data_IF_308730715023
#
_entry.id   IF_308730715023
#
_cell.length_a   1.000
_cell.length_b   1.000
_cell.length_c   1.000
_cell.angle_alpha   90.00
_cell.angle_beta   90.00
_cell.angle_gamma   90.00
#
_symmetry.space_group_name_H-M   'P 1'
#
loop_
_entity.id
_entity.type
_entity.pdbx_description
1 polymer ?
#
# COMPACT_ATOMS: atom_id res chain seq x y z
N UNK A 1 5.81 -17.40 16.13
CA UNK A 1 5.19 -16.46 15.27
C UNK A 1 5.84 -14.68 15.17
N UNK A 2 6.75 -14.42 16.67
CA UNK A 2 6.83 -12.75 16.90
C UNK A 2 8.21 -13.09 16.05
N UNK A 3 9.29 -13.84 15.44
CA UNK A 3 10.05 -14.22 14.75
C UNK A 3 9.85 -14.62 13.15
N UNK A 4 8.69 -14.47 12.60
CA UNK A 4 8.30 -14.39 11.43
C UNK A 4 7.90 -13.12 11.19
N UNK A 5 7.33 -12.41 12.11
CA UNK A 5 6.80 -10.95 10.76
C UNK A 5 7.95 -9.86 11.32
N UNK A 6 8.38 -9.82 12.01
CA UNK A 6 9.79 -8.87 12.40
C UNK A 6 10.82 -9.22 11.36
N UNK A 7 10.78 -10.41 10.88
CA UNK A 7 11.81 -10.52 9.30
C UNK A 7 11.05 -10.56 8.19
N UNK A 8 10.03 -10.08 8.29
CA UNK A 8 8.78 -9.71 7.01
C UNK A 8 9.09 -8.58 6.87
N UNK A 9 9.15 -7.71 7.82
CA UNK A 9 9.13 -6.63 8.17
C UNK A 9 10.91 -5.85 7.57
N UNK A 10 11.91 -6.67 8.30
CA UNK A 10 12.77 -6.37 7.68
C UNK A 10 13.37 -6.60 6.49
N UNK A 11 13.04 -7.79 5.81
CA UNK A 11 13.13 -7.81 4.20
C UNK A 11 11.94 -6.71 3.48
N UNK A 12 10.98 -6.51 4.23
CA UNK A 12 10.62 -5.19 3.29
C UNK A 12 10.94 -4.13 3.68
N UNK A 13 11.82 -3.65 4.37
CA UNK A 13 12.75 -2.14 4.30
C UNK A 13 13.57 -2.49 3.41
N UNK A 14 14.49 -3.59 3.43
CA UNK A 14 15.66 -3.69 2.53
C UNK A 14 14.85 -3.85 1.43
N UNK A 15 13.78 -4.49 1.05
CA UNK A 15 13.39 -3.94 -0.81
C UNK A 15 12.80 -3.05 -0.74
N UNK A 16 11.98 -2.18 0.16
CA UNK A 16 11.72 -0.57 0.05
C UNK A 16 13.31 0.21 -0.29
N UNK A 17 14.15 0.06 0.25
CA UNK A 17 15.51 0.95 0.20
C UNK A 17 16.03 0.28 -1.00
N UNK A 18 16.17 -0.90 -1.43
CA UNK A 18 16.61 -1.11 -2.54
C UNK A 18 15.98 -1.02 -4.24
N UNK A 19 14.67 -1.16 -4.12
CA UNK A 19 13.28 -0.43 -4.77
C UNK A 19 13.50 1.11 -5.42
N UNK A 20 13.67 1.81 -3.86
CA UNK A 20 13.75 3.77 -3.57
C UNK A 20 15.45 3.28 -4.83
N UNK A 21 16.46 2.58 -4.58
CA UNK A 21 17.69 3.07 -5.10
C UNK A 21 17.68 2.98 -6.69
N UNK A 22 17.05 1.79 -6.97
CA UNK A 22 16.99 1.68 -8.68
C UNK A 22 16.56 2.14 -8.91
N UNK A 23 14.51 2.93 -8.42
CA UNK A 23 14.45 3.66 -9.30
C UNK A 23 14.80 5.15 -9.22
N UNK A 24 15.45 5.78 -8.09
CA UNK A 24 16.11 7.16 -8.19
C UNK A 24 17.53 6.85 -9.17
N UNK A 25 18.32 5.83 -8.98
CA UNK A 25 20.22 6.05 -9.49
C UNK A 25 20.24 5.11 -10.55
N UNK A 26 19.22 4.13 -11.40
CA UNK A 26 19.54 3.08 -11.80
C UNK A 26 18.22 3.86 -13.10
N UNK A 27 16.79 3.74 -12.67
CA UNK A 27 15.96 3.98 -13.93
C UNK A 27 15.70 6.00 -14.12
N UNK A 28 16.32 6.46 -13.28
CA UNK A 28 16.09 8.15 -13.14
C UNK A 28 15.29 8.58 -13.66
N UNK A 29 13.76 8.16 -12.23
CA UNK A 29 12.82 8.22 -12.38
C UNK A 29 12.82 10.00 -11.26
N UNK A 30 11.98 10.59 -11.85
CA UNK A 30 11.85 12.24 -11.37
C UNK A 30 10.78 12.11 -10.12
N UNK A 31 9.82 10.91 -9.71
CA UNK A 31 8.82 10.93 -8.84
C UNK A 31 8.69 9.53 -8.59
N UNK A 32 8.40 9.33 -7.03
CA UNK A 32 7.86 8.39 -6.43
C UNK A 32 7.28 7.13 -7.39
N UNK A 33 5.82 8.50 -7.60
CA UNK A 33 4.83 7.74 -8.15
C UNK A 33 4.92 6.99 -9.58
N UNK A 34 5.77 7.11 -9.90
CA UNK A 34 7.01 6.33 -11.36
C UNK A 34 6.21 4.76 -11.49
N UNK A 35 7.01 4.44 -10.03
CA UNK A 35 7.00 2.87 -9.45
C UNK A 35 6.04 2.46 -9.86
N UNK A 36 4.67 2.90 -10.12
CA UNK A 36 3.30 2.25 -10.23
C UNK A 36 2.97 1.48 -11.81
N UNK A 37 3.82 2.17 -12.41
CA UNK A 37 3.80 1.67 -14.19
C UNK A 37 4.88 0.81 -14.45
N UNK A 38 5.88 0.82 -13.85
CA UNK A 38 7.05 0.40 -14.02
C UNK A 38 6.87 -1.17 -14.27
N UNK A 39 5.82 -2.15 -13.84
CA UNK A 39 6.19 -3.23 -13.88
C UNK A 39 5.52 -3.17 -15.40
N UNK A 40 4.31 -2.73 -16.12
CA UNK A 40 4.01 -2.41 -16.92
C UNK A 40 5.22 -2.28 -18.28
N UNK A 41 5.91 -0.12 -17.62
CA UNK A 41 6.80 -0.31 -18.89
C UNK A 41 7.59 -1.28 -19.20
N UNK A 42 8.56 -2.16 -18.41
CA UNK A 42 9.19 -3.13 -18.40
C UNK A 42 9.00 -4.10 -19.44
N UNK A 43 7.79 -5.01 -19.01
CA UNK A 43 7.24 -5.82 -19.95
C UNK A 43 7.17 -5.08 -21.63
N UNK A 44 6.60 -4.20 -21.53
CA UNK A 44 6.35 -3.47 -22.64
C UNK A 44 7.44 -3.28 -23.49
N UNK A 45 8.50 -2.45 -22.82
CA UNK A 45 9.92 -2.18 -23.35
C UNK A 45 10.80 -3.73 -23.92
N UNK A 46 10.66 -4.68 -23.32
CA UNK A 46 10.86 -5.90 -23.79
C UNK A 46 10.14 -6.29 -24.88
N UNK A 47 9.01 -6.64 -24.56
CA UNK A 47 8.10 -6.90 -25.88
C UNK A 47 8.57 -6.08 -26.86
N UNK A 48 8.41 -4.88 -26.66
CA UNK A 48 8.63 -3.99 -28.46
C UNK A 48 9.86 -4.49 -28.42
N UNK A 49 11.05 -4.14 -27.99
CA UNK A 49 12.36 -4.70 -28.40
C UNK A 49 12.82 -6.04 -29.36
N UNK A 50 11.89 -6.83 -28.58
CA UNK A 50 11.54 -8.34 -29.26
C UNK A 50 11.26 -8.52 -30.67
N UNK A 51 9.66 -7.41 -30.65
CA UNK A 51 9.00 -7.71 -31.95
C UNK A 51 9.55 -6.56 -32.93
N UNK A 52 10.63 -5.94 -32.42
CA UNK A 52 11.04 -4.86 -33.55
C UNK A 52 13.22 -5.66 -33.83
N UNK A 53 13.03 -7.02 -33.23
CA UNK A 53 14.17 -7.47 -33.52
C UNK A 53 14.48 -8.31 -34.96
N UNK A 54 13.15 -8.72 -35.24
CA UNK A 54 12.73 -9.86 -36.58
C UNK A 54 11.70 -10.25 -36.70
N UNK A 55 11.14 -10.89 -37.54
CA UNK A 55 9.93 -11.31 -38.54
C UNK A 55 9.70 -12.48 -37.41
N UNK A 56 10.40 -13.72 -36.79
CA UNK A 56 10.66 -14.70 -35.70
C UNK A 56 9.97 -13.84 -34.17
N UNK A 57 11.00 -12.48 -34.00
CA UNK A 57 11.08 -11.77 -32.65
C UNK A 57 9.31 -11.78 -32.46
N UNK A 58 9.43 -10.96 -33.39
CA UNK A 58 7.75 -10.19 -33.62
C UNK A 58 6.15 -11.47 -32.80
N UNK A 59 6.44 -12.32 -33.99
CA UNK A 59 6.05 -13.28 -33.45
C UNK A 59 5.44 -13.81 -31.99
N UNK A 60 6.76 -14.08 -31.43
CA UNK A 60 7.15 -14.47 -30.50
C UNK A 60 6.75 -12.97 -29.51
N UNK A 61 6.95 -11.70 -29.32
CA UNK A 61 6.41 -10.80 -28.73
C UNK A 61 4.89 -10.78 -28.73
N UNK A 62 4.55 -11.24 -29.71
CA UNK A 62 2.48 -11.38 -29.86
C UNK A 62 2.47 -12.64 -28.85
N UNK A 63 3.01 -13.70 -29.10
CA UNK A 63 2.42 -15.18 -28.13
C UNK A 63 2.67 -14.39 -26.72
N UNK A 64 3.75 -14.26 -25.99
CA UNK A 64 4.39 -13.49 -24.88
C UNK A 64 3.02 -12.25 -24.36
N UNK A 65 3.14 -11.40 -25.29
CA UNK A 65 1.80 -10.40 -24.96
C UNK A 65 0.11 -10.89 -24.45
N UNK A 66 0.03 -11.72 -25.87
CA UNK A 66 -1.19 -12.53 -25.60
C UNK A 66 -1.51 -13.49 -24.42
N UNK A 67 -0.07 -14.20 -23.81
CA UNK A 67 -0.32 -15.36 -22.92
C UNK A 67 -0.17 -14.05 -21.42
N UNK A 68 0.49 -12.82 -21.10
CA UNK A 68 0.24 -12.38 -20.11
C UNK A 68 -1.28 -11.10 -20.37
N UNK A 69 -1.60 -11.31 -21.16
CA UNK A 69 -2.73 -10.79 -21.25
C UNK A 69 -4.00 -11.66 -20.73
N UNK A 70 -3.54 -12.97 -21.18
CA UNK A 70 -4.69 -13.79 -21.29
C UNK A 70 -4.98 -14.71 -19.57
N UNK A 71 -4.09 -14.79 -18.74
CA UNK A 71 -3.80 -14.50 -17.32
C UNK A 71 -4.55 -14.92 -16.49
N UNK A 72 -5.26 -13.73 -16.18
CA UNK A 72 -6.93 -13.41 -15.39
C UNK A 72 -7.85 -14.59 -16.44
N UNK A 73 -8.32 -14.73 -17.53
CA UNK A 73 -9.23 -15.30 -18.40
C UNK A 73 -9.04 -17.06 -18.15
N UNK A 74 -7.85 -17.15 -18.48
CA UNK A 74 -7.22 -18.71 -18.07
C UNK A 74 -7.69 -19.10 -16.61
N UNK A 75 -7.55 -18.12 -15.64
CA UNK A 75 -7.61 -18.70 -14.24
C UNK A 75 -9.44 -18.59 -13.85
N UNK A 76 -10.20 -17.89 -14.85
CA UNK A 76 -11.78 -17.95 -14.36
C UNK A 76 -12.23 -19.34 -15.35
N UNK A 77 -11.22 -19.91 -16.65
CA UNK A 77 -11.56 -21.24 -16.89
C UNK A 77 -11.08 -22.05 -15.87
N UNK A 78 -9.90 -22.05 -15.14
CA UNK A 78 -9.82 -22.93 -14.23
C UNK A 78 -10.90 -22.80 -13.53
N UNK A 79 -11.14 -21.91 -12.75
CA UNK A 79 -12.04 -22.02 -11.46
C UNK A 79 -13.38 -22.21 -11.73
N UNK A 80 -14.18 -21.94 -13.24
CA UNK A 80 -15.22 -22.90 -13.84
C UNK A 80 -14.92 -24.44 -14.01
N UNK A 81 -13.96 -25.16 -14.53
CA UNK A 81 -13.24 -26.49 -14.50
C UNK A 81 -13.90 -27.15 -13.54
N UNK A 82 -13.21 -26.33 -11.81
CA UNK A 82 -13.63 -26.70 -10.54
C UNK A 82 -15.04 -26.78 -10.34
N UNK A 83 -15.81 -25.77 -10.71
CA UNK A 83 -17.20 -25.34 -9.96
C UNK A 83 -17.27 -24.70 -9.24
N UNK A 84 -16.41 -23.60 -9.49
CA UNK A 84 -16.13 -22.40 -8.26
C UNK A 84 -16.17 -20.81 -8.39
N UNK A 85 -16.55 -20.70 -9.47
CA UNK A 85 -17.65 -19.27 -10.40
C UNK A 85 -18.09 -18.62 -9.58
N UNK A 86 -17.98 -17.58 -9.49
CA UNK A 86 -18.56 -16.77 -8.58
C UNK A 86 -18.73 -15.56 -9.67
N UNK A 87 -20.06 -14.75 -8.92
CA UNK A 87 -20.30 -13.22 -9.78
C UNK A 87 -19.50 -12.62 -9.78
N UNK A 88 -18.26 -12.20 -9.25
CA UNK A 88 -17.11 -11.09 -9.21
C UNK A 88 -16.26 -11.67 -10.27
N UNK A 89 -16.30 -13.25 -10.50
CA UNK A 89 -14.94 -13.37 -11.46
C UNK A 89 -15.35 -12.33 -12.65
N UNK A 90 -16.76 -11.46 -12.87
CA UNK A 90 -16.63 -11.81 -14.68
C UNK A 90 -15.93 -9.98 -14.49
N UNK A 91 -14.92 -9.19 -13.58
CA UNK A 91 -14.79 -8.53 -12.84
C UNK A 91 -12.94 -8.87 -14.08
N UNK A 92 -12.79 -10.24 -13.69
CA UNK A 92 -11.41 -10.40 -14.12
C UNK A 92 -11.61 -10.65 -15.95
N UNK A 93 -12.60 -10.52 -16.48
CA UNK A 93 -12.64 -10.97 -18.13
C UNK A 93 -12.65 -9.32 -18.41
N UNK A 94 -13.26 -8.50 -17.61
CA UNK A 94 -13.26 -7.00 -17.75
C UNK A 94 -11.55 -6.60 -17.95
N UNK A 95 -11.15 -7.37 -16.70
CA UNK A 95 -9.49 -7.01 -16.55
C UNK A 95 -8.71 -7.90 -17.49
N UNK A 96 -9.04 -8.64 -18.44
CA UNK A 96 -8.23 -9.57 -19.49
C UNK A 96 -8.08 -8.49 -20.49
N UNK A 97 -9.37 -7.96 -20.90
CA UNK A 97 -9.48 -6.15 -21.82
C UNK A 97 -8.76 -5.57 -21.89
N UNK A 98 -9.06 -5.06 -20.75
CA UNK A 98 -7.99 -4.05 -19.91
C UNK A 98 -6.57 -4.23 -20.03
N UNK A 99 -5.82 -5.46 -19.78
CA UNK A 99 -4.64 -5.53 -19.58
C UNK A 99 -4.39 -5.67 -21.10
N UNK A 100 -4.90 -6.75 -22.75
CA UNK A 100 -4.85 -6.36 -23.73
C UNK A 100 -4.43 -5.00 -24.00
N UNK A 101 -5.31 -4.15 -23.66
CA UNK A 101 -5.28 -2.92 -24.55
C UNK A 101 -4.49 -2.16 -23.82
N UNK A 102 -4.25 -2.13 -22.75
CA UNK A 102 -2.98 -1.63 -21.70
C UNK A 102 -1.29 -1.97 -21.93
N UNK A 103 -1.48 -2.82 -22.28
CA UNK A 103 0.02 -3.96 -22.81
C UNK A 103 0.45 -3.06 -23.91
N UNK A 104 -0.82 -3.01 -24.72
CA UNK A 104 -0.18 -2.39 -26.61
C UNK A 104 -0.15 -1.35 -26.23
N UNK A 105 -0.49 -0.72 -25.33
CA UNK A 105 0.01 0.92 -25.63
C UNK A 105 1.13 0.82 -24.43
N UNK A 106 1.24 0.05 -23.80
CA UNK A 106 3.14 0.03 -23.38
C UNK A 106 4.07 -0.61 -24.05
N UNK A 107 3.72 -1.35 -24.92
CA UNK A 107 4.43 -1.60 -25.91
C UNK A 107 4.81 -0.63 -27.45
N UNK A 108 3.63 0.09 -27.32
CA UNK A 108 3.60 1.14 -28.40
C UNK A 108 3.48 2.56 -27.69
N UNK A 109 4.07 3.13 -26.91
CA UNK A 109 3.72 4.71 -26.15
C UNK A 109 3.99 5.74 -27.39
N UNK A 110 3.91 5.55 -28.48
CA UNK A 110 3.99 6.16 -29.92
C UNK A 110 2.01 6.39 -29.95
N UNK A 111 1.29 5.31 -29.48
CA UNK A 111 -0.06 5.67 -29.64
C UNK A 111 -0.82 6.22 -28.37
N UNK A 112 -0.26 6.37 -27.48
CA UNK A 112 -0.37 7.04 -26.42
C UNK A 112 -0.86 7.91 -26.94
N UNK A 113 0.73 9.06 -26.75
CA UNK A 113 0.51 10.21 -27.24
C UNK A 113 -0.44 10.93 -28.54
N UNK A 114 -0.70 9.54 -29.60
CA UNK A 114 -1.94 9.90 -30.37
C UNK A 114 -3.26 10.39 -29.62
N UNK A 115 -3.50 9.37 -28.55
CA UNK A 115 -4.55 9.49 -27.65
C UNK A 115 -4.27 10.46 -26.81
N UNK A 116 -4.06 10.98 -26.03
CA UNK A 116 -3.47 11.95 -25.16
C UNK A 116 -4.46 13.32 -25.74
N UNK A 117 -5.08 13.38 -24.45
CA UNK A 117 -6.41 14.78 -24.67
C UNK A 117 -5.81 15.85 -24.55
N UNK A 118 -6.09 16.81 -25.42
CA UNK A 118 -5.54 17.86 -26.00
C UNK A 118 -4.99 18.93 -24.55
N UNK A 119 -5.70 18.73 -23.57
CA UNK A 119 -5.45 19.18 -22.24
C UNK A 119 -3.91 19.34 -21.74
N UNK A 120 -3.26 17.92 -22.46
CA UNK A 120 -1.79 17.28 -22.14
C UNK A 120 -0.74 18.13 -23.02
N UNK A 121 0.38 18.50 -23.10
CA UNK A 121 1.33 18.95 -23.42
C UNK A 121 2.15 17.71 -24.41
N UNK A 122 2.59 17.42 -26.07
CA UNK A 122 2.70 16.50 -26.27
C UNK A 122 4.64 16.25 -25.88
N UNK A 123 5.06 15.84 -24.50
CA UNK A 123 5.85 16.20 -23.76
C UNK A 123 6.25 14.67 -23.10
N UNK A 124 7.53 14.64 -22.31
CA UNK A 124 7.46 13.66 -21.73
C UNK A 124 6.81 13.26 -20.47
N UNK A 125 6.71 14.07 -19.85
CA UNK A 125 6.05 14.76 -18.51
C UNK A 125 4.77 14.09 -18.49
N UNK A 126 3.98 14.42 -19.52
CA UNK A 126 2.57 14.36 -20.25
C UNK A 126 2.52 12.71 -20.14
N UNK A 127 3.59 12.01 -21.02
CA UNK A 127 3.20 10.66 -21.02
C UNK A 127 3.75 9.69 -19.88
N UNK A 128 4.58 10.17 -19.20
CA UNK A 128 5.09 9.80 -17.42
C UNK A 128 3.23 9.91 -16.98
N UNK A 129 2.81 10.70 -16.74
CA UNK A 129 1.07 11.02 -15.80
C UNK A 129 -0.05 9.84 -16.99
N UNK A 130 0.40 10.07 -18.35
CA UNK A 130 -0.56 9.25 -19.21
C UNK A 130 -0.53 7.43 -18.75
N UNK A 131 1.02 7.00 -18.43
CA UNK A 131 1.44 5.74 -17.69
C UNK A 131 0.72 5.20 -16.27
N UNK A 132 1.23 6.19 -15.76
CA UNK A 132 0.89 6.59 -14.09
C UNK A 132 -1.42 6.15 -14.02
N UNK A 133 -1.72 6.68 -15.38
CA UNK A 133 -2.96 6.60 -14.87
C UNK A 133 -3.37 5.42 -15.47
N UNK A 134 -2.86 5.10 -16.99
CA UNK A 134 -3.00 3.71 -17.25
C UNK A 134 -3.17 2.23 -16.12
N UNK A 135 -2.15 2.81 -15.65
CA UNK A 135 -2.04 1.98 -14.13
C UNK A 135 -2.58 1.56 -13.25
N UNK A 136 -3.16 2.89 -12.60
CA UNK A 136 -3.90 2.87 -11.64
C UNK A 136 -5.51 2.11 -12.40
N UNK A 137 -5.71 2.26 -13.52
CA UNK A 137 -7.35 1.67 -13.58
C UNK A 137 -7.15 0.19 -13.99
N UNK A 138 -5.51 -0.10 -14.79
CA UNK A 138 -5.47 -1.73 -14.71
C UNK A 138 -5.49 -2.21 -12.97
N UNK A 139 -4.53 -1.22 -11.34
CA UNK A 139 -4.59 -1.95 -10.33
C UNK A 139 -6.09 -1.63 -9.88
N UNK A 140 -6.80 -1.14 -9.84
CA UNK A 140 -8.51 -0.46 -9.70
C UNK A 140 -9.17 -1.80 -9.63
N UNK A 141 -9.47 -2.36 -10.85
CA UNK A 141 -10.04 -3.63 -11.20
C UNK A 141 -9.67 -4.60 -10.73
N UNK A 142 -8.17 -4.53 -10.37
CA UNK A 142 -7.92 -5.87 -9.91
C UNK A 142 -8.01 -6.06 -8.35
N UNK A 143 -7.71 -4.44 -7.50
CA UNK A 143 -8.46 -4.50 -6.53
C UNK A 143 -9.92 -4.82 -5.77
N UNK A 144 -10.60 -4.26 -6.84
CA UNK A 144 -11.96 -4.60 -6.93
C UNK A 144 -11.97 -6.00 -6.54
N UNK A 145 -11.53 -6.48 -7.53
CA UNK A 145 -11.92 -8.15 -7.82
C UNK A 145 -11.40 -8.56 -6.35
N UNK A 146 -9.98 -8.55 -5.90
CA UNK A 146 -9.98 -8.86 -4.49
C UNK A 146 -10.58 -8.59 -3.54
N UNK A 147 -11.43 -7.51 -3.22
CA UNK A 147 -11.79 -6.71 -2.21
C UNK A 147 -13.36 -7.83 -2.04
N UNK A 148 -14.25 -8.06 -3.33
CA UNK A 148 -15.10 -8.64 -3.54
C UNK A 148 -14.90 -10.08 -3.22
N UNK A 149 -13.46 -10.42 -3.83
CA UNK A 149 -13.52 -12.15 -3.59
C UNK A 149 -13.87 -12.35 -1.71
N UNK A 150 -12.95 -11.12 -1.16
CA UNK A 150 -12.27 -11.10 0.35
C UNK A 150 -13.68 -10.85 1.07
N UNK A 151 -15.07 -10.13 0.69
CA UNK A 151 -15.76 -9.97 1.12
C UNK A 151 -16.91 -10.96 0.82
N UNK A 152 -16.88 -11.97 -0.03
CA UNK A 152 -17.40 -13.06 0.09
C UNK A 152 -16.45 -14.45 0.87
N UNK A 153 -15.26 -14.55 0.47
CA UNK A 153 -14.47 -14.60 1.68
C UNK A 153 -14.64 -14.95 2.98
N UNK A 154 -15.50 -14.12 3.66
CA UNK A 154 -15.87 -12.93 4.67
C UNK A 154 -17.37 -13.57 4.99
N UNK A 155 -18.40 -13.40 4.31
CA UNK A 155 -19.64 -13.08 4.37
C UNK A 155 -20.26 -14.62 4.37
N UNK A 156 -19.65 -16.27 3.90
CA UNK A 156 -20.16 -17.29 3.76
C UNK A 156 -20.44 -18.19 5.18
N UNK A 157 -21.60 -17.38 5.57
CA UNK A 157 -22.38 -18.47 6.81
C UNK A 157 -22.30 -19.62 6.46
N UNK A 158 -22.36 -20.05 5.70
CA UNK A 158 -22.49 -21.93 5.21
C UNK A 158 -21.90 -22.85 6.38
N UNK A 159 -20.49 -22.47 6.43
CA UNK A 159 -19.39 -23.20 6.78
C UNK A 159 -19.48 -23.12 8.23
N UNK A 160 -19.38 -24.49 9.61
CA UNK A 160 -18.76 -24.69 10.41
C UNK A 160 -17.51 -23.94 11.43
N UNK A 161 -17.09 -23.57 10.28
CA UNK A 161 -15.97 -22.84 10.56
C UNK A 161 -15.32 -21.36 10.30
N UNK A 162 -16.92 -20.80 10.57
CA UNK A 162 -16.72 -19.27 10.64
C UNK A 162 -15.73 -18.67 11.15
N UNK A 163 -15.57 -18.36 12.42
CA UNK A 163 -14.47 -17.62 13.90
C UNK A 163 -13.08 -17.62 12.80
N UNK A 164 -12.77 -19.62 12.62
CA UNK A 164 -11.52 -19.20 12.05
C UNK A 164 -11.17 -18.95 10.42
N UNK A 165 -11.96 -18.52 9.65
CA UNK A 165 -12.15 -17.74 8.57
C UNK A 165 -11.89 -16.50 9.17
N UNK A 166 -12.52 -15.84 9.91
CA UNK A 166 -12.69 -14.51 10.33
C UNK A 166 -11.32 -13.81 11.03
N UNK A 167 -10.50 -15.03 11.72
CA UNK A 167 -9.47 -14.66 12.24
C UNK A 167 -8.17 -14.80 11.31
N UNK A 168 -8.51 -15.65 10.63
CA UNK A 168 -7.37 -16.02 9.23
C UNK A 168 -7.39 -14.20 8.68
N UNK A 169 -8.97 -13.87 7.99
CA UNK A 169 -9.00 -13.02 7.01
C UNK A 169 -8.77 -11.36 7.81
N UNK A 170 -8.71 -11.20 9.38
CA UNK A 170 -8.56 -10.40 9.76
C UNK A 170 -6.70 -10.17 10.05
N UNK A 171 -6.04 -11.50 10.03
CA UNK A 171 -4.29 -11.26 9.84
C UNK A 171 -4.36 -11.23 8.82
N UNK A 172 -4.47 -11.86 7.53
CA UNK A 172 -4.33 -11.61 6.50
C UNK A 172 -4.29 -10.11 6.31
N UNK A 173 -5.75 -9.47 6.70
CA UNK A 173 -5.78 -7.76 6.23
C UNK A 173 -5.25 -7.06 6.71
N UNK A 174 -4.41 -7.05 8.44
CA UNK A 174 -3.59 -6.65 9.37
C UNK A 174 -2.24 -6.54 8.62
N UNK A 175 -1.67 -7.95 7.78
CA UNK A 175 -0.65 -8.23 7.27
C UNK A 175 -0.40 -7.62 5.72
N UNK A 176 -1.44 -7.28 5.29
CA UNK A 176 -1.35 -6.51 4.11
C UNK A 176 -1.64 -5.40 4.45
N UNK A 177 -2.02 -4.11 4.72
CA UNK A 177 -1.71 -2.91 5.64
C UNK A 177 0.03 -3.02 6.18
N UNK A 178 0.42 -3.72 7.14
CA UNK A 178 1.88 -3.58 7.38
C UNK A 178 2.95 -3.54 6.40
N UNK A 179 2.39 -4.55 5.75
CA UNK A 179 3.34 -4.48 4.58
C UNK A 179 3.03 -3.24 3.61
N UNK A 180 2.05 -3.22 2.91
CA UNK A 180 1.52 -1.51 2.60
C UNK A 180 2.19 -0.54 2.86
N UNK A 181 2.43 -0.18 4.04
CA UNK A 181 2.69 0.72 4.87
C UNK A 181 4.30 0.78 5.04
N UNK A 182 4.75 -0.53 5.29
CA UNK A 182 6.22 -0.48 5.53
C UNK A 182 6.78 -0.39 3.88
N UNK A 183 6.61 -0.70 3.14
CA UNK A 183 7.15 -1.09 1.55
C UNK A 183 7.36 0.48 1.31
N UNK A 184 5.96 1.00 1.41
CA UNK A 184 5.13 2.37 0.97
C UNK A 184 6.19 3.91 1.36
N UNK A 185 6.48 3.66 2.87
CA UNK A 185 6.61 4.85 3.55
C UNK A 185 8.40 4.41 3.45
N UNK A 186 9.14 3.22 3.54
CA UNK A 186 10.85 2.97 2.89
C UNK A 186 11.06 3.33 1.62
N UNK A 187 10.14 2.56 1.04
CA UNK A 187 10.42 3.26 -0.54
C UNK A 187 10.03 4.63 -0.98
N UNK A 188 9.40 5.47 -0.65
CA UNK A 188 9.18 6.56 -0.61
C UNK A 188 10.16 7.79 0.10
N UNK A 189 10.72 7.31 1.43
CA UNK A 189 11.36 8.52 2.04
C UNK A 189 12.64 7.94 1.59
N UNK A 190 13.00 6.86 1.62
CA UNK A 190 14.20 6.57 0.24
C UNK A 190 14.36 7.27 -0.86
N UNK A 191 13.19 7.37 -1.60
CA UNK A 191 13.20 7.84 -2.87
C UNK A 191 13.51 9.18 -2.72
N UNK A 192 13.01 10.05 -1.91
CA UNK A 192 12.80 11.62 -1.66
C UNK A 192 14.20 11.75 -1.01
N UNK A 193 15.15 11.27 -0.46
CA UNK A 193 16.37 11.61 0.41
C UNK A 193 17.30 11.42 -0.99
N UNK A 194 16.99 10.31 -1.65
CA UNK A 194 18.39 10.07 -3.09
C UNK A 194 17.92 11.05 -3.84
N UNK A 195 16.96 11.78 -4.63
CA UNK A 195 16.66 12.64 -5.04
C UNK A 195 16.84 14.19 -4.90
N UNK A 196 16.90 14.32 -3.54
CA UNK A 196 17.52 15.70 -2.81
C UNK A 196 18.75 15.74 -2.84
N UNK A 197 19.50 14.41 -2.93
CA UNK A 197 20.60 14.93 -2.76
C UNK A 197 21.47 14.96 -3.79
N UNK A 198 20.74 14.85 -5.11
CA UNK A 198 21.50 14.72 -6.66
C UNK A 198 20.93 16.19 -7.05
N UNK A 199 20.26 16.90 -6.53
CA UNK A 199 19.84 18.46 -6.85
C UNK A 199 20.44 19.55 -5.93
N UNK A 200 21.31 19.12 -5.20
CA UNK A 200 22.52 20.02 -4.49
C UNK A 200 23.15 19.57 -3.72
N UNK A 201 24.28 19.44 -3.98
CA UNK A 201 26.06 19.69 -3.27
C UNK A 201 26.07 20.65 -1.63
N UNK A 202 24.54 20.97 -1.57
CA UNK A 202 24.70 21.91 -0.74
C UNK A 202 23.87 21.35 0.75
N UNK A 203 24.62 21.12 1.99
CA UNK A 203 24.29 20.83 3.39
C UNK A 203 22.70 20.28 3.05
N UNK A 204 22.27 19.51 3.53
CA UNK A 204 20.84 18.77 3.83
C UNK A 204 20.70 19.88 5.29
N UNK A 205 20.42 20.48 5.20
CA UNK A 205 20.24 21.70 6.39
C UNK A 205 19.78 20.42 7.85
N UNK A 206 19.85 20.84 8.80
CA UNK A 206 19.67 20.52 9.92
C UNK A 206 17.59 20.05 9.61
N UNK A 207 17.37 20.74 9.32
CA UNK A 207 16.16 21.49 9.19
C UNK A 207 15.20 20.45 8.36
N UNK A 208 16.02 20.24 7.38
CA UNK A 208 15.15 18.79 6.40
C UNK A 208 15.34 17.25 7.02
N UNK A 209 16.15 17.33 7.58
CA UNK A 209 16.54 15.70 8.20
C UNK A 209 15.54 16.12 9.48
N UNK A 210 15.26 16.80 10.36
CA UNK A 210 14.15 16.96 11.33
C UNK A 210 12.98 16.69 10.90
N UNK A 211 12.54 17.61 9.18
CA UNK A 211 10.84 17.46 9.04
C UNK A 211 11.18 15.64 8.59
N UNK A 212 11.85 15.02 7.89
CA UNK A 212 12.19 13.59 7.93
C UNK A 212 11.64 13.00 8.74
N UNK A 213 12.49 13.21 9.92
CA UNK A 213 12.30 12.09 11.21
C UNK A 213 11.08 12.63 11.98
N UNK A 214 10.17 13.22 11.46
CA UNK A 214 9.19 14.07 12.21
C UNK A 214 7.63 13.32 11.67
N UNK A 215 8.13 13.38 10.24
CA UNK A 215 7.30 12.95 9.50
C UNK A 215 7.22 11.54 9.52
N UNK A 216 8.30 10.65 9.69
CA UNK A 216 8.38 9.06 10.19
C UNK A 216 8.27 8.33 11.13
N UNK A 217 7.76 9.69 12.72
CA UNK A 217 7.38 9.27 13.44
C UNK A 217 6.07 8.53 14.15
N UNK A 218 4.88 9.34 13.33
CA UNK A 218 3.63 8.45 12.98
C UNK A 218 3.62 7.22 12.50
N UNK A 219 4.18 7.29 10.83
CA UNK A 219 4.32 6.05 10.70
C UNK A 219 4.86 4.71 11.49
N UNK A 220 5.45 4.91 11.89
CA UNK A 220 6.62 4.06 12.60
C UNK A 220 5.28 3.33 13.92
N UNK A 221 5.01 4.40 14.44
CA UNK A 221 4.09 4.10 15.45
C UNK A 221 2.54 3.61 15.15
N UNK A 222 2.47 4.03 14.30
CA UNK A 222 1.15 3.40 12.72
C UNK A 222 1.25 1.56 12.56
N UNK A 223 2.53 1.13 12.33
CA UNK A 223 3.31 -0.51 12.07
C UNK A 223 3.08 -0.47 13.33
N UNK A 224 3.74 0.20 14.26
CA UNK A 224 3.37 -0.82 15.76
C UNK A 224 1.79 -1.14 16.20
N UNK A 225 1.24 -0.09 16.04
CA UNK A 225 -0.42 -0.44 16.09
C UNK A 225 -0.63 -1.78 15.76
N UNK A 226 -0.13 -1.81 14.40
CA UNK A 226 -0.90 -3.17 13.15
C UNK A 226 -0.14 -4.16 13.86
N UNK A 227 0.87 -4.18 14.57
CA UNK A 227 1.58 -5.79 15.26
C UNK A 227 1.16 -5.89 15.92
N UNK A 228 0.72 -5.00 17.51
CA UNK A 228 -0.15 -5.00 18.53
C UNK A 228 -1.80 -5.71 17.97
N UNK A 229 -1.91 -5.01 17.17
CA UNK A 229 -3.41 -5.70 16.78
C UNK A 229 -3.26 -7.33 16.12
N UNK A 230 -2.50 -7.51 15.57
CA UNK A 230 -2.06 -9.06 15.15
C UNK A 230 -2.60 -9.87 16.82
N UNK A 231 -1.36 -9.05 17.98
CA UNK A 231 -1.19 -9.92 18.44
C UNK A 231 -2.67 -10.15 19.22
N UNK A 232 -3.30 -9.10 19.51
CA UNK A 232 -4.64 -8.79 20.03
C UNK A 232 -5.43 -10.17 19.55
N UNK A 233 -5.47 -10.28 17.70
CA UNK A 233 -6.15 -11.31 17.40
C UNK A 233 -5.98 -12.52 17.35
N UNK A 234 -4.44 -12.78 17.68
CA UNK A 234 -3.92 -14.46 17.90
C UNK A 234 -4.62 -14.07 19.59
N UNK A 235 -4.32 -13.50 20.53
CA UNK A 235 -4.95 -13.50 21.80
C UNK A 235 -6.32 -14.30 22.06
N UNK A 236 -6.74 -13.85 21.03
CA UNK A 236 -8.88 -14.04 21.23
C UNK A 236 -9.01 -15.29 20.65
N UNK A 237 -8.05 -15.47 19.13
CA UNK A 237 -8.26 -16.98 18.72
C UNK A 237 -7.51 -18.19 19.63
N UNK A 238 -6.97 -17.77 20.59
CA UNK A 238 -5.99 -18.80 21.42
C UNK A 238 -7.01 -18.68 22.66
N UNK A 239 -8.28 -18.35 22.60
CA UNK A 239 -8.93 -18.33 23.86
C UNK A 239 -8.71 -18.10 25.66
N UNK A 240 -7.46 -17.88 25.58
CA UNK A 240 -7.06 -17.39 26.71
C UNK A 240 -7.13 -15.89 27.17
N UNK A 241 -8.09 -16.20 28.37
CA UNK A 241 -8.75 -14.02 28.58
C UNK A 241 -7.70 -13.46 29.03
N UNK A 242 -6.96 -14.14 30.24
CA UNK A 242 -5.43 -13.58 30.57
C UNK A 242 -4.33 -12.91 29.92
N UNK A 243 -4.24 -13.42 28.59
CA UNK A 243 -3.67 -12.99 27.52
C UNK A 243 -4.35 -11.96 26.72
N UNK A 244 -5.11 -12.16 26.37
CA UNK A 244 -6.06 -11.31 25.72
C UNK A 244 -6.03 -9.99 26.32
N UNK A 245 -6.59 -10.08 27.72
CA UNK A 245 -6.39 -8.45 28.37
C UNK A 245 -4.92 -8.00 28.58
N UNK A 246 -4.08 -8.72 28.98
CA UNK A 246 -2.43 -8.21 28.69
C UNK A 246 -2.08 -7.51 27.41
N UNK A 247 -2.81 -8.31 26.29
CA UNK A 247 -2.22 -7.75 24.86
C UNK A 247 -3.11 -6.50 24.52
N UNK A 248 -4.51 -6.72 24.95
CA UNK A 248 -5.34 -5.27 24.70
C UNK A 248 -5.02 -4.16 25.50
N UNK A 249 -4.68 -3.91 26.32
CA UNK A 249 -3.95 -3.43 27.17
C UNK A 249 -2.77 -2.21 26.71
N UNK A 250 -1.61 -3.74 26.07
CA UNK A 250 -0.40 -3.21 25.56
C UNK A 250 -1.06 -2.27 24.26
N UNK A 251 -1.63 -2.69 23.51
CA UNK A 251 -2.46 -1.65 22.29
C UNK A 251 -3.06 -0.89 22.76
N UNK A 252 -3.52 0.02 23.74
CA UNK A 252 -3.85 1.00 24.37
C UNK A 252 -2.95 1.60 24.62
N UNK A 253 -1.70 1.22 25.55
CA UNK A 253 -0.44 1.95 25.51
C UNK A 253 -0.26 2.49 24.19
N UNK A 254 0.14 1.69 23.23
CA UNK A 254 0.92 2.25 22.14
C UNK A 254 -0.09 3.27 21.45
N UNK A 255 -1.33 2.69 21.38
CA UNK A 255 -1.94 3.65 20.85
C UNK A 255 -2.12 4.97 21.25
N UNK A 256 -2.50 5.60 23.15
CA UNK A 256 -1.94 6.78 23.56
C UNK A 256 -0.75 7.07 23.12
N UNK A 257 0.67 6.78 23.16
CA UNK A 257 1.93 7.08 22.57
C UNK A 257 1.68 7.38 21.06
N UNK A 258 1.22 6.62 20.16
CA UNK A 258 1.28 7.23 19.06
C UNK A 258 0.19 8.07 18.49
N UNK A 259 -0.93 8.48 19.11
CA UNK A 259 -1.60 9.63 18.95
C UNK A 259 -1.17 10.85 19.60
N UNK A 260 -0.31 10.86 20.98
CA UNK A 260 0.39 12.08 21.29
C UNK A 260 2.01 12.29 20.61
N UNK A 261 2.21 11.61 20.09
CA UNK A 261 3.75 11.33 18.98
C UNK A 261 3.19 11.96 17.67
N UNK A 262 2.09 11.33 17.14
CA UNK A 262 1.65 12.44 16.04
C UNK A 262 1.32 13.48 15.86
N UNK A 263 0.26 14.07 16.98
CA UNK A 263 -0.02 15.46 17.09
C UNK A 263 0.70 16.24 17.45
N UNK A 264 1.97 15.62 18.26
CA UNK A 264 3.15 17.07 18.60
C UNK A 264 3.86 16.97 17.63
N UNK A 265 4.25 16.12 16.51
CA UNK A 265 5.02 15.75 15.24
C UNK A 265 4.74 16.96 14.27
N UNK A 266 3.34 16.73 13.95
CA UNK A 266 2.59 17.54 13.09
C UNK A 266 2.35 18.75 13.59
N UNK A 267 2.17 18.88 15.00
CA UNK A 267 2.33 20.25 15.68
C UNK A 267 3.65 21.07 15.05
N UNK A 268 4.88 20.48 15.18
CA UNK A 268 6.29 21.00 15.12
C UNK A 268 6.07 21.17 13.79
N UNK A 269 6.08 20.48 12.77
CA UNK A 269 6.34 20.29 11.57
C UNK A 269 5.24 21.73 11.30
N UNK A 270 4.23 22.20 11.66
CA UNK A 270 3.27 23.27 10.91
C UNK A 270 3.20 24.35 11.61
N UNK A 271 3.99 24.34 12.62
CA UNK A 271 4.49 25.28 13.22
C UNK A 271 5.77 26.28 12.83
N UNK A 272 6.20 25.13 12.25
CA UNK A 272 7.98 25.24 11.59
C UNK A 272 7.41 25.68 9.90
N UNK A 273 6.70 25.33 9.23
CA UNK A 273 5.97 25.80 8.30
C UNK A 273 5.66 27.22 8.28
N UNK A 274 4.84 27.17 9.60
CA UNK A 274 4.21 28.73 10.33
C UNK A 274 5.23 29.72 10.25
N UNK A 275 6.64 29.72 10.96
CA UNK A 275 7.69 30.71 11.31
C UNK A 275 8.52 30.87 9.56
N UNK A 276 8.85 29.95 9.20
CA UNK A 276 9.74 29.83 7.92
C UNK A 276 8.77 30.08 6.72
N UNK A 277 7.43 30.19 7.21
CA UNK A 277 6.47 30.35 5.52
C UNK A 277 6.36 32.18 5.42
N UNK A 278 6.75 32.86 6.60
CA UNK A 278 6.61 34.58 6.27
C UNK A 278 8.58 34.70 5.97
N UNK A 279 9.05 34.03 5.52
CA UNK A 279 10.59 34.40 5.15
C UNK A 279 10.58 33.89 3.56
N UNK A 280 9.91 32.91 3.14
CA UNK A 280 9.61 32.35 1.58
C UNK A 280 8.55 32.38 0.69
N UNK A 281 8.24 33.70 1.14
CA UNK A 281 7.63 34.48 -0.38
C UNK A 281 8.35 33.74 -2.13
N UNK A 282 9.09 33.16 -2.10
CA UNK A 282 9.21 33.06 -3.79
C UNK A 282 9.31 31.81 -4.38
N UNK A 283 8.68 30.59 -2.77
CA UNK A 283 8.83 29.47 -3.10
C UNK A 283 7.10 28.92 -3.20
N UNK A 284 6.87 28.67 -4.14
CA UNK A 284 5.16 27.74 -4.55
C UNK A 284 4.91 26.89 -3.23
N UNK A 285 5.07 27.04 -2.01
CA UNK A 285 4.66 26.53 -1.00
C UNK A 285 3.04 25.86 -0.86
N UNK A 286 2.64 25.16 -1.15
CA UNK A 286 1.48 25.40 -0.80
C UNK A 286 1.06 25.04 0.60
N UNK A 287 0.38 26.22 1.41
CA UNK A 287 0.17 25.78 2.81
C UNK A 287 -0.86 25.31 2.94
N UNK A 288 -0.84 23.52 3.46
CA UNK A 288 -2.05 22.89 3.51
C UNK A 288 -1.24 22.56 5.02
N UNK A 289 -2.06 22.49 6.04
CA UNK A 289 -1.73 22.06 7.32
C UNK A 289 -1.78 20.44 7.56
N UNK A 290 -0.47 19.90 7.36
CA UNK A 290 -0.74 18.59 7.36
C UNK A 290 -1.14 17.68 8.68
N UNK A 291 -2.35 17.57 8.24
CA UNK A 291 -2.86 16.49 10.05
C UNK A 291 -2.78 14.93 9.14
N UNK A 292 -1.95 13.88 10.03
CA UNK A 292 -1.93 12.74 9.88
C UNK A 292 -2.63 11.80 10.46
N UNK A 293 -3.97 12.24 9.99
CA UNK A 293 -5.55 11.75 10.12
C UNK A 293 -5.21 10.44 10.20
N UNK A 294 -4.84 9.36 9.38
CA UNK A 294 -4.71 8.07 9.20
C UNK A 294 -4.23 7.30 10.99
N UNK A 295 -2.84 7.72 11.33
CA UNK A 295 -2.14 7.08 12.62
C UNK A 295 -3.44 7.15 13.97
N UNK A 296 -4.25 8.56 13.86
CA UNK A 296 -4.83 9.09 15.11
C UNK A 296 -6.11 7.98 14.79
N UNK A 297 -7.15 7.76 13.50
CA UNK A 297 -8.08 7.50 13.49
C UNK A 297 -7.73 6.01 14.38
N UNK A 298 -6.78 5.11 13.96
CA UNK A 298 -6.50 3.57 13.78
C UNK A 298 -5.90 3.77 15.60
N UNK A 299 -5.04 4.89 16.32
CA UNK A 299 -4.98 4.78 17.44
C UNK A 299 -6.58 5.18 18.52
N UNK A 300 -7.66 5.93 17.54
CA UNK A 300 -8.52 6.12 18.53
C UNK A 300 -9.56 4.82 18.58
N UNK A 301 -9.51 4.31 17.34
CA UNK A 301 -9.88 3.14 17.20
C UNK A 301 -9.60 1.67 17.89
N UNK A 302 -8.16 1.66 18.27
CA UNK A 302 -7.78 1.01 18.98
C UNK A 302 -8.04 1.24 20.98
N UNK A 303 -8.16 2.38 21.15
CA UNK A 303 -8.16 3.05 22.65
C UNK A 303 -10.00 2.62 22.70
N UNK A 304 -11.22 2.71 21.51
CA UNK A 304 -12.29 2.58 21.78
C UNK A 304 -12.43 1.04 22.11
N UNK A 305 -11.43 0.11 21.04
CA UNK A 305 -11.66 -1.05 21.42
C UNK A 305 -10.99 -1.67 22.94
N UNK A 306 -10.18 -1.20 23.20
CA UNK A 306 -9.64 -1.17 24.90
C UNK A 306 -10.43 -0.87 25.81
N UNK A 307 -11.41 0.15 25.53
CA UNK A 307 -12.22 0.73 26.57
C UNK A 307 -13.59 -0.51 26.39
N UNK A 308 -14.20 -1.25 25.52
CA UNK A 308 -14.80 -1.90 25.10
C UNK A 308 -14.91 -3.78 25.82
N UNK A 309 -13.85 -3.91 25.32
CA UNK A 309 -13.04 -4.68 26.03
C UNK A 309 -12.91 -5.17 27.41
N UNK A 310 -12.38 -4.05 28.12
CA UNK A 310 -12.68 -3.95 29.77
C UNK A 310 -13.43 -3.94 30.41
N UNK A 311 -14.72 -3.24 29.38
CA UNK A 311 -15.91 -3.22 30.62
C UNK A 311 -16.82 -4.31 30.23
N UNK A 312 -16.39 -4.80 28.99
CA UNK A 312 -17.44 -6.62 28.78
C UNK A 312 -16.38 -7.66 29.80
N UNK A 313 -15.34 -7.69 30.16
CA UNK A 313 -14.54 -7.85 31.29
C UNK A 313 -15.64 -7.53 32.63
N UNK A 314 -15.30 -6.20 33.21
CA UNK A 314 -16.16 -6.15 33.79
C UNK A 314 -17.13 -6.95 34.35
N UNK A 315 -18.31 -6.46 33.38
CA UNK A 315 -19.42 -7.09 33.40
C UNK A 315 -19.53 -8.51 33.61
N UNK A 316 -18.75 -9.11 32.63
CA UNK A 316 -18.55 -10.75 33.08
C UNK A 316 -18.21 -10.80 34.30
N UNK A 317 -17.33 -10.29 35.26
CA UNK A 317 -16.82 -10.85 36.29
C UNK A 317 -17.40 -10.36 37.47
N UNK A 318 -18.50 -9.27 37.08
CA UNK A 318 -20.01 -9.20 37.97
C UNK A 318 -20.79 -10.04 37.62
N UNK A 319 -21.08 -10.50 36.71
CA UNK A 319 -21.94 -11.15 36.72
C UNK A 319 -21.29 -12.49 37.52
N UNK A 320 -20.16 -13.48 36.85
CA UNK A 320 -20.02 -14.32 37.51
C UNK A 320 -19.66 -14.22 39.19
N UNK A 321 -19.77 -12.95 39.91
CA UNK A 321 -20.16 -13.24 41.66
C UNK A 321 -21.22 -12.89 42.12
N UNK A 322 -22.68 -12.96 40.91
CA UNK A 322 -23.91 -13.61 41.47
C UNK A 322 -24.67 -14.58 41.11
N UNK A 323 -24.00 -15.14 40.43
CA UNK A 323 -24.16 -16.95 40.46
C UNK A 323 -23.27 -17.71 41.27
#
# INVERSE_FOLDING_TARGET
>A
MKSNINKLILIEVIAGILFAFIASKILHMTAALQIMYLPFELIGKGLRFLSLSSAIGNVIAIIIYAAISMIPAIYIIYQRKRGRTHKEDILLVAFTGLLFYSMYMFINPGLMYQKMPDIFSMDQNSLIVMKIIYAFIIYSVLIMWLIMKAIRFLGDDSQKNWKSRLYFGMKGLIAALVSYYTLLITYAKTFELLHKSENKLQNVSSIEWLKSVLQLLPIIMTILLFINIIHVVKAIEDHKEEQQMMTVARLASVAKVTAVVTVISDFILNFYQFLLGATLQNVNVTFAPDVSMEPLIIAFGALIFYEYFKRTKQLKEENDQFI
#
